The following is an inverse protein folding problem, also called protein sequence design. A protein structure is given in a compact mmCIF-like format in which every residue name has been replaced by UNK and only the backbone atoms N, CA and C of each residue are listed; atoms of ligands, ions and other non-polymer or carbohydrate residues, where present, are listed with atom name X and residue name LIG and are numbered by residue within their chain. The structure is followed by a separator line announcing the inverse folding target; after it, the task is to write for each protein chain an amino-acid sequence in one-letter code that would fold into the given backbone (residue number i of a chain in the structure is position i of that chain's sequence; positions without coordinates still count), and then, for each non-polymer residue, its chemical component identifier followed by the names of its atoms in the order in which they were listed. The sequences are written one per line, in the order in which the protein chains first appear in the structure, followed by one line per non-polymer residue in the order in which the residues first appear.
data_IF_171238069374
#
_entry.id   IF_171238069374
#
_cell.length_a   1.000
_cell.length_b   1.000
_cell.length_c   1.000
_cell.angle_alpha   90.00
_cell.angle_beta   90.00
_cell.angle_gamma   90.00
#
_symmetry.space_group_name_H-M   'P 1'
#
loop_
_entity.id
_entity.type
_entity.pdbx_description
1 polymer ?
#
# COMPACT_ATOMS: atom_id res chain seq x y z
N UNK A 1 14.79 18.46 -17.95
CA UNK A 1 13.55 17.54 -18.03
C UNK A 1 12.93 16.95 -16.73
N UNK A 2 11.29 17.28 -16.96
CA UNK A 2 10.77 16.71 -15.76
C UNK A 2 10.74 15.52 -16.36
N UNK A 3 10.64 14.47 -16.03
CA UNK A 3 10.32 13.13 -16.50
C UNK A 3 8.57 13.48 -16.07
N UNK A 4 8.18 13.59 -17.24
CA UNK A 4 6.92 13.00 -17.66
C UNK A 4 6.45 11.19 -17.36
N UNK A 5 6.32 11.49 -16.50
CA UNK A 5 5.77 9.96 -15.85
C UNK A 5 4.31 9.73 -16.71
N UNK A 6 3.87 8.95 -17.10
CA UNK A 6 3.07 8.43 -18.28
C UNK A 6 1.81 8.67 -16.81
N UNK A 7 0.65 9.62 -17.39
CA UNK A 7 -0.47 9.57 -16.40
C UNK A 7 -1.30 8.96 -15.63
N UNK A 8 -0.74 7.64 -16.53
CA UNK A 8 -1.46 6.34 -15.18
C UNK A 8 -0.68 6.07 -14.88
N UNK A 9 0.51 5.78 -14.95
CA UNK A 9 1.67 5.65 -13.70
C UNK A 9 1.66 6.57 -12.33
N UNK A 10 1.08 8.13 -12.68
CA UNK A 10 0.73 9.12 -11.62
C UNK A 10 -0.85 8.71 -10.87
N UNK A 11 -1.80 8.23 -11.95
CA UNK A 11 -2.89 7.98 -10.92
C UNK A 11 -2.54 6.33 -10.21
N UNK A 12 -1.79 5.40 -10.34
CA UNK A 12 -2.22 4.91 -10.10
C UNK A 12 -0.89 4.94 -8.75
N UNK A 13 -0.33 5.40 -8.87
CA UNK A 13 0.38 5.86 -7.38
C UNK A 13 -0.42 6.61 -6.44
N UNK A 14 -1.41 7.63 -6.73
CA UNK A 14 -2.11 8.01 -6.39
C UNK A 14 -2.89 6.47 -5.76
N UNK A 15 -3.46 6.29 -6.18
CA UNK A 15 -4.63 5.07 -5.67
C UNK A 15 -3.57 3.88 -5.02
N UNK A 16 -2.80 4.00 -4.86
CA UNK A 16 -1.56 3.47 -4.09
C UNK A 16 -1.64 4.03 -2.64
N UNK A 17 -1.31 5.20 -2.81
CA UNK A 17 -1.06 5.89 -1.68
C UNK A 17 -2.64 6.69 -0.67
N UNK A 18 -3.32 6.38 -1.68
CA UNK A 18 -4.73 6.49 -0.65
C UNK A 18 -5.27 5.09 -0.04
N UNK A 19 -5.12 3.95 -1.02
CA UNK A 19 -5.05 3.03 -0.10
C UNK A 19 -4.38 2.34 0.93
N UNK A 20 -3.51 2.84 0.37
CA UNK A 20 -2.07 2.81 1.87
C UNK A 20 -2.87 3.69 2.96
N UNK A 21 -3.01 4.86 2.82
CA UNK A 21 -3.90 5.63 3.90
C UNK A 21 -4.95 4.84 4.71
N UNK A 22 -5.76 4.12 4.12
CA UNK A 22 -6.71 3.43 5.05
C UNK A 22 -6.39 2.73 5.79
N UNK A 23 -4.93 2.10 5.25
CA UNK A 23 -4.56 0.74 6.44
C UNK A 23 -3.05 1.46 6.88
N UNK A 24 -3.04 1.83 8.05
CA UNK A 24 -2.08 2.53 8.72
C UNK A 24 -0.75 1.16 9.60
N UNK A 25 -1.52 0.24 9.56
CA UNK A 25 -1.10 -0.85 9.52
C UNK A 25 0.53 -1.27 8.73
N UNK A 26 0.68 -0.35 7.70
CA UNK A 26 1.19 -0.47 6.48
C UNK A 26 2.45 0.64 6.94
N UNK A 27 2.32 1.76 7.23
CA UNK A 27 3.46 2.61 7.45
C UNK A 27 3.50 3.01 8.72
N UNK A 28 2.26 2.75 10.16
CA UNK A 28 2.66 2.92 11.31
C UNK A 28 3.94 1.66 11.80
N UNK A 29 4.66 2.46 12.36
CA UNK A 29 5.63 1.45 13.33
C UNK A 29 5.70 1.07 14.70
N UNK A 30 4.42 1.89 15.17
CA UNK A 30 4.61 1.48 16.85
C UNK A 30 2.94 0.57 16.54
N UNK A 31 3.06 -0.71 15.65
CA UNK A 31 1.79 -0.92 16.36
C UNK A 31 2.31 -2.26 17.25
N UNK A 32 1.52 -2.38 18.79
CA UNK A 32 1.69 -2.92 19.88
C UNK A 32 1.32 -4.34 19.75
N UNK A 33 1.65 -5.23 19.27
CA UNK A 33 1.60 -6.70 18.90
C UNK A 33 2.68 -7.59 18.67
N UNK A 34 2.69 -9.13 18.38
CA UNK A 34 3.35 -9.83 18.51
C UNK A 34 3.59 -9.77 16.69
N UNK A 35 5.28 -9.58 16.58
CA UNK A 35 5.64 -8.99 15.33
C UNK A 35 5.85 -10.15 14.22
N UNK A 36 5.42 -11.28 14.28
CA UNK A 36 5.20 -12.19 13.12
C UNK A 36 3.80 -11.99 13.19
N UNK A 37 2.59 -11.80 13.79
CA UNK A 37 1.41 -11.64 13.10
C UNK A 37 1.31 -10.31 12.67
N UNK A 38 1.78 -9.46 12.92
CA UNK A 38 1.93 -8.32 12.25
C UNK A 38 2.51 -8.09 10.94
N UNK A 39 3.46 -8.73 10.55
CA UNK A 39 4.20 -8.91 9.40
C UNK A 39 3.01 -9.92 7.98
N UNK A 40 2.35 -10.58 9.13
CA UNK A 40 1.46 -11.78 8.44
C UNK A 40 0.52 -10.59 7.99
N UNK A 41 -0.56 -9.82 8.86
CA UNK A 41 -1.43 -8.86 8.80
C UNK A 41 -1.05 -7.75 7.22
N UNK A 42 -0.02 -7.51 7.56
CA UNK A 42 0.97 -6.60 6.30
C UNK A 42 1.08 -7.19 5.06
N UNK A 43 1.34 -8.48 5.18
CA UNK A 43 1.12 -8.99 4.13
C UNK A 43 -0.08 -9.31 3.52
N UNK A 44 -1.21 -9.73 3.92
CA UNK A 44 -2.62 -9.65 3.94
C UNK A 44 -3.23 -8.58 3.28
N UNK A 45 -2.93 -7.37 3.65
CA UNK A 45 -3.49 -5.90 3.82
C UNK A 45 -2.67 -5.46 2.24
N UNK A 46 -1.56 -5.41 2.43
CA UNK A 46 -0.63 -5.71 0.68
C UNK A 46 -1.82 -6.43 -0.18
N UNK A 47 -1.70 -7.41 -0.16
CA UNK A 47 -2.75 -8.53 -1.19
C UNK A 47 -3.81 -7.69 -1.67
N UNK A 48 -4.67 -7.33 -0.53
CA UNK A 48 -6.18 -6.89 -0.37
C UNK A 48 -6.07 -5.43 -1.74
N UNK A 49 -4.97 -4.72 -1.29
CA UNK A 49 -4.43 -3.05 -1.96
C UNK A 49 -4.38 -4.06 -3.27
N UNK A 50 -3.47 -4.55 -3.72
CA UNK A 50 -3.15 -5.08 -4.67
C UNK A 50 -4.12 -5.48 -5.75
N UNK A 51 -4.90 -6.40 -5.37
CA UNK A 51 -6.12 -6.97 -5.52
C UNK A 51 -7.10 -5.75 -6.00
N UNK A 52 -7.26 -5.09 -5.30
CA UNK A 52 -8.36 -3.85 -5.23
C UNK A 52 -7.53 -2.70 -6.87
N UNK A 53 -6.00 -2.80 -6.23
CA UNK A 53 -5.21 -1.91 -7.52
C UNK A 53 -5.62 -2.21 -9.27
N UNK A 54 -5.62 -3.84 -9.03
CA UNK A 54 -5.40 -4.69 -10.41
C UNK A 54 -3.95 -4.86 -10.43
N UNK A 55 -3.56 -4.57 -9.42
CA UNK A 55 -1.73 -5.10 -10.11
C UNK A 55 -1.78 -6.38 -9.22
N UNK A 56 -1.86 -7.13 -10.71
CA UNK A 56 -1.41 -8.57 -10.13
C UNK A 56 0.12 -8.87 -10.48
#
# INVERSE_FOLDING_TARGET
MVPTMPPDSHKISLKIIEAIKQHPVLYISDVKGTAIKLQEFRQKVWKRISDELGLD
#
